data_IF_021700685482
#
_entry.id   IF_021700685482
#
_cell.length_a   1.000
_cell.length_b   1.000
_cell.length_c   1.000
_cell.angle_alpha   90.00
_cell.angle_beta   90.00
_cell.angle_gamma   90.00
#
_symmetry.space_group_name_H-M   'P 1'
#
loop_
_entity.id
_entity.type
_entity.pdbx_description
1 polymer ?
#
# COMPACT_ATOMS: atom_id res chain seq x y z
N UNK A 1 -2.66 10.07 3.73
CA UNK A 1 -2.20 10.69 4.72
C UNK A 1 -1.01 11.45 4.38
N UNK A 2 0.24 10.50 3.71
CA UNK A 2 1.43 11.27 3.34
C UNK A 2 1.69 11.41 1.97
N UNK A 3 0.80 11.32 0.77
CA UNK A 3 1.02 12.02 -0.31
C UNK A 3 2.10 11.15 -1.09
N UNK A 4 2.09 10.20 -0.78
CA UNK A 4 3.09 9.00 -1.47
C UNK A 4 1.81 8.05 -1.91
N UNK A 5 1.56 7.75 -3.55
CA UNK A 5 1.30 6.83 -4.12
C UNK A 5 1.82 5.88 -5.04
N UNK A 6 1.40 4.69 -4.28
CA UNK A 6 2.43 3.50 -4.61
C UNK A 6 1.94 2.32 -5.25
N UNK A 7 2.58 1.15 -5.94
CA UNK A 7 2.45 -0.20 -5.95
C UNK A 7 1.83 -0.77 -5.34
N UNK A 8 1.49 -2.42 -5.29
CA UNK A 8 0.90 -3.30 -4.60
C UNK A 8 2.60 -3.87 -3.44
N UNK A 9 3.27 -4.18 -4.34
CA UNK A 9 4.32 -4.59 -3.50
C UNK A 9 5.06 -3.60 -2.70
N UNK A 10 5.53 -2.26 -2.79
CA UNK A 10 5.37 -1.19 -1.62
C UNK A 10 4.80 -1.39 -0.14
N UNK A 11 3.63 -1.68 -0.48
CA UNK A 11 2.63 -1.55 0.45
C UNK A 11 2.80 -3.60 1.51
N UNK A 12 3.39 -4.04 0.28
CA UNK A 12 3.68 -5.65 0.99
C UNK A 12 5.43 -5.01 2.14
N UNK A 13 6.18 -4.39 1.33
CA UNK A 13 6.97 -4.06 2.22
C UNK A 13 7.11 -3.25 3.41
N UNK A 14 5.72 -2.50 3.35
CA UNK A 14 5.81 -1.76 4.49
C UNK A 14 4.96 -2.16 5.75
N UNK A 15 4.18 -3.64 5.44
CA UNK A 15 4.03 -4.62 6.10
C UNK A 15 5.26 -4.98 7.03
N UNK A 16 5.67 -5.38 5.83
CA UNK A 16 7.07 -6.44 6.22
C UNK A 16 8.01 -5.91 7.27
N UNK A 17 8.29 -4.22 7.09
CA UNK A 17 8.85 -3.38 7.58
C UNK A 17 8.31 -3.34 9.33
N UNK A 18 6.89 -3.05 9.16
CA UNK A 18 6.31 -2.65 10.43
C UNK A 18 6.89 -3.81 11.65
N UNK A 19 5.91 -5.03 11.14
CA UNK A 19 6.20 -6.22 11.60
C UNK A 19 7.50 -6.20 12.35
N UNK A 20 8.67 -6.14 11.68
CA UNK A 20 10.48 -6.69 11.82
C UNK A 20 10.60 -5.58 12.86
N UNK A 21 9.89 -4.26 12.56
CA UNK A 21 10.19 -3.46 14.04
C UNK A 21 9.45 -3.79 14.94
N UNK A 22 8.14 -4.49 15.10
CA UNK A 22 7.63 -4.86 16.54
C UNK A 22 8.42 -6.25 17.18
N UNK A 23 9.08 -7.02 15.88
CA UNK A 23 9.79 -8.38 16.35
C UNK A 23 10.80 -7.57 17.23
N UNK A 24 11.77 -6.60 16.28
CA UNK A 24 13.06 -5.86 16.99
C UNK A 24 13.08 -5.03 18.23
N UNK A 25 11.86 -5.02 18.32
CA UNK A 25 11.75 -3.63 19.40
C UNK A 25 12.12 -2.12 19.34
N UNK A 26 11.94 -1.24 19.70
CA UNK A 26 12.40 0.23 19.91
C UNK A 26 13.97 0.45 19.86
N UNK A 27 14.44 1.47 19.25
CA UNK A 27 15.73 1.94 18.88
C UNK A 27 16.28 1.35 17.83
N UNK A 28 15.63 0.73 16.73
CA UNK A 28 16.46 -0.21 15.50
C UNK A 28 15.85 0.90 14.30
N UNK A 29 16.29 1.28 13.28
CA UNK A 29 15.47 1.83 12.31
C UNK A 29 16.03 0.56 10.93
N UNK A 30 14.55 0.53 10.41
CA UNK A 30 14.38 -0.43 9.49
C UNK A 30 14.37 0.59 7.93
N UNK A 31 15.10 -0.25 7.19
CA UNK A 31 14.98 0.61 5.59
C UNK A 31 14.26 -0.42 4.38
N UNK A 32 12.92 -0.31 4.32
CA UNK A 32 12.59 -0.96 2.99
C UNK A 32 12.05 -0.17 1.60
N UNK A 33 12.04 -1.09 0.06
CA UNK A 33 11.55 -0.20 -1.03
C UNK A 33 10.26 -0.09 -1.36
N UNK A 34 10.12 1.02 -1.68
CA UNK A 34 9.19 1.43 -2.58
C UNK A 34 9.69 1.31 -4.14
N UNK A 35 8.77 0.20 -4.46
CA UNK A 35 9.28 -0.32 -6.01
C UNK A 35 9.11 0.69 -7.10
N UNK A 36 7.79 1.13 -6.77
CA UNK A 36 7.22 1.96 -8.31
C UNK A 36 6.35 2.76 -7.56
N UNK A 37 5.30 3.62 -8.73
CA UNK A 37 4.22 4.60 -8.53
C UNK A 37 3.11 3.98 -8.73
N UNK A 38 2.28 4.07 -7.92
CA UNK A 38 0.66 3.98 -7.93
C UNK A 38 -0.13 4.15 -9.75
N UNK A 39 0.61 5.33 -10.08
CA UNK A 39 0.31 5.48 -11.74
C UNK A 39 0.23 4.18 -12.23
N UNK A 40 1.39 3.33 -12.32
CA UNK A 40 1.06 2.04 -13.34
C UNK A 40 0.14 0.83 -12.83
N UNK A 41 -0.73 1.47 -11.74
CA UNK A 41 -2.13 0.56 -11.40
C UNK A 41 -3.34 1.15 -11.08
N UNK A 42 -3.33 2.38 -11.82
CA UNK A 42 -4.54 3.08 -12.17
C UNK A 42 -5.71 2.25 -12.83
N UNK A 43 -5.38 1.08 -13.55
CA UNK A 43 -6.76 0.37 -14.12
C UNK A 43 -7.09 -0.77 -13.50
N UNK A 44 -6.10 -0.99 -12.12
CA UNK A 44 -6.41 -1.89 -11.40
C UNK A 44 -6.45 -1.84 -9.78
N UNK A 45 -5.79 -1.45 -8.56
CA UNK A 45 -5.47 -1.01 -7.40
C UNK A 45 -6.10 0.03 -6.65
N UNK A 46 -5.95 1.14 -7.98
CA UNK A 46 -6.75 1.81 -8.11
C UNK A 46 -8.57 1.99 -8.73
N UNK A 47 -8.74 1.13 -8.68
CA UNK A 47 -10.17 1.22 -9.79
C UNK A 47 -10.88 0.26 -8.30
N UNK A 48 -12.25 0.78 -8.39
CA UNK A 48 -13.22 0.80 -7.77
C UNK A 48 -14.28 -0.54 -7.90
N UNK A 49 -14.23 -0.50 -9.39
CA UNK A 49 -14.86 -1.92 -10.30
C UNK A 49 -13.87 -3.58 -9.75
N UNK A 50 -12.72 -2.86 -10.62
CA UNK A 50 -11.63 -4.11 -10.06
C UNK A 50 -11.39 -4.22 -8.87
N UNK A 51 -10.75 -3.74 -7.45
CA UNK A 51 -11.35 -3.44 -6.46
C UNK A 51 -12.66 -5.10 -5.96
N UNK A 52 -13.60 -4.20 -6.46
CA UNK A 52 -15.04 -5.00 -5.82
C UNK A 52 -14.75 -6.70 -6.32
N UNK A 53 -14.59 -6.82 -8.16
CA UNK A 53 -14.39 -7.88 -8.87
C UNK A 53 -13.58 -9.14 -7.89
N UNK A 54 -12.19 -8.28 -7.24
CA UNK A 54 -11.23 -9.61 -6.69
C UNK A 54 -11.55 -9.38 -4.93
N UNK A 55 -12.94 -8.56 -4.41
CA UNK A 55 -13.58 -8.77 -3.15
C UNK A 55 -12.71 -8.04 -2.15
N UNK A 56 -11.69 -6.96 -2.58
CA UNK A 56 -10.55 -6.74 -2.11
C UNK A 56 -11.25 -4.92 -1.25
N UNK A 57 -11.43 -3.94 -0.48
CA UNK A 57 -12.31 -3.23 0.98
C UNK A 57 -11.55 -1.98 -0.77
N UNK A 58 -12.26 -0.88 -0.86
CA UNK A 58 -12.63 -0.09 -1.71
C UNK A 58 -12.12 1.21 -0.85
N UNK A 59 -11.20 2.19 -0.86
CA UNK A 59 -10.82 3.33 0.05
C UNK A 59 -11.87 4.48 -0.13
N UNK A 60 -11.81 4.86 0.73
CA UNK A 60 -13.11 5.80 0.91
C UNK A 60 -13.47 6.70 0.27
N UNK A 61 -12.00 7.38 -0.30
CA UNK A 61 -11.62 8.42 -1.16
C UNK A 61 -11.98 8.10 -2.84
N UNK A 62 -11.98 6.97 -2.86
CA UNK A 62 -12.10 6.07 -3.80
C UNK A 62 -13.78 5.81 -4.47
N UNK A 63 -14.56 5.81 -3.32
CA UNK A 63 -15.90 5.49 -3.48
C UNK A 63 -16.67 6.53 -3.91
N UNK A 64 -16.12 7.98 -3.74
CA UNK A 64 -16.92 9.42 -3.40
C UNK A 64 -16.79 10.12 -4.87
N UNK A 65 -17.93 10.29 -5.77
CA UNK A 65 -17.52 11.19 -6.92
C UNK A 65 -17.04 11.89 -6.83
#
# INVERSE_FOLDING_TARGET
>A
EEGISLGLSSGINIVGAERLAEEMGPGHTIVTILCDSGLRYLSSLYNPAWLAEKGLPVPDWLSKP
#
